data_IF_355261571111
#
_entry.id   IF_355261571111
#
_cell.length_a   1.000
_cell.length_b   1.000
_cell.length_c   1.000
_cell.angle_alpha   90.00
_cell.angle_beta   90.00
_cell.angle_gamma   90.00
#
_symmetry.space_group_name_H-M   'P 1'
#
loop_
_entity.id
_entity.type
_entity.pdbx_description
1 polymer ?
#
# COMPACT_ATOMS: atom_id res chain seq x y z
N UNK A 1 5.19 14.33 10.79
CA UNK A 1 4.36 14.64 9.75
C UNK A 1 4.61 13.66 8.74
N UNK A 2 3.50 12.78 8.10
CA UNK A 2 3.84 11.61 7.23
C UNK A 2 3.82 11.79 5.74
N UNK A 3 5.29 11.27 4.81
CA UNK A 3 4.94 11.75 4.06
C UNK A 3 4.05 10.49 3.12
N UNK A 4 3.09 11.41 2.23
CA UNK A 4 2.12 10.34 1.42
C UNK A 4 2.32 10.58 0.39
N UNK A 5 2.49 9.25 -0.33
CA UNK A 5 2.12 8.84 -1.88
C UNK A 5 1.08 9.48 -2.46
N UNK A 6 0.61 10.80 -3.61
CA UNK A 6 -0.38 10.78 -3.53
C UNK A 6 0.05 9.96 -5.24
N UNK A 7 -0.95 9.12 -6.01
CA UNK A 7 -1.13 9.06 -6.85
C UNK A 7 -1.80 9.94 -7.98
N UNK A 8 -1.47 10.37 -9.06
CA UNK A 8 -2.89 11.13 -9.76
C UNK A 8 -3.12 10.42 -10.54
N UNK A 9 -4.90 10.15 -10.40
CA UNK A 9 -5.66 9.38 -11.21
C UNK A 9 -5.73 10.20 -12.58
N UNK A 10 -5.73 9.47 -14.06
CA UNK A 10 -6.40 10.32 -15.00
C UNK A 10 -7.80 10.45 -15.01
N UNK A 11 -8.86 11.52 -15.08
CA UNK A 11 -9.84 11.56 -15.05
C UNK A 11 -10.48 10.49 -16.31
N UNK A 12 -10.70 9.53 -15.96
CA UNK A 12 -11.58 9.53 -17.87
C UNK A 12 -13.49 9.73 -17.03
N UNK A 13 -14.13 10.34 -18.01
CA UNK A 13 -15.52 10.41 -18.03
C UNK A 13 -16.01 8.98 -18.49
N UNK A 14 -17.21 8.96 -18.04
CA UNK A 14 -17.79 7.96 -18.48
C UNK A 14 -17.67 6.41 -17.40
N UNK A 15 -19.04 6.11 -16.85
CA UNK A 15 -19.48 4.72 -15.95
C UNK A 15 -17.99 4.30 -15.00
N UNK A 16 -17.60 4.33 -14.26
CA UNK A 16 -16.63 4.36 -13.29
C UNK A 16 -16.64 2.46 -13.47
N UNK A 17 -15.86 1.46 -14.42
CA UNK A 17 -15.77 0.18 -13.69
C UNK A 17 -14.67 0.01 -12.60
N UNK A 18 -15.11 -0.29 -11.67
CA UNK A 18 -14.80 -0.16 -10.21
C UNK A 18 -13.89 -1.13 -10.22
N UNK A 19 -12.55 -1.18 -10.78
CA UNK A 19 -11.66 -2.31 -11.15
C UNK A 19 -10.87 -2.88 -9.77
N UNK A 20 -11.34 -3.15 -8.39
CA UNK A 20 -10.94 -3.45 -7.34
C UNK A 20 -11.59 -3.70 -6.72
N UNK A 21 -13.28 -2.96 -6.88
CA UNK A 21 -14.20 -3.62 -5.74
C UNK A 21 -15.84 -4.95 -6.22
N UNK A 22 -15.45 -4.53 -7.93
CA UNK A 22 -16.24 -5.35 -8.67
C UNK A 22 -15.93 -6.76 -8.67
N UNK A 23 -14.92 -7.15 -8.14
CA UNK A 23 -14.65 -8.92 -8.42
C UNK A 23 -15.57 -9.62 -7.39
N UNK A 24 -15.24 -8.96 -6.11
CA UNK A 24 -15.91 -9.18 -4.75
C UNK A 24 -17.84 -8.62 -4.71
N UNK A 25 -17.41 -7.87 -5.32
CA UNK A 25 -19.23 -7.38 -5.58
C UNK A 25 -20.02 -8.69 -6.65
N UNK A 26 -19.35 -9.00 -7.36
CA UNK A 26 -19.95 -9.97 -8.61
C UNK A 26 -19.55 -11.36 -7.89
N UNK A 27 -18.65 -11.43 -7.19
CA UNK A 27 -18.21 -12.73 -6.42
C UNK A 27 -19.90 -13.07 -5.45
N UNK A 28 -20.47 -12.35 -4.81
CA UNK A 28 -21.08 -11.74 -3.71
C UNK A 28 -22.48 -12.19 -4.21
N UNK A 29 -23.01 -12.40 -5.82
CA UNK A 29 -23.96 -12.14 -6.44
C UNK A 29 -24.60 -10.89 -6.73
N UNK A 30 -23.47 -9.76 -6.84
CA UNK A 30 -23.78 -8.25 -7.51
C UNK A 30 -25.34 -7.70 -6.72
N UNK A 31 -25.94 -7.36 -8.08
CA UNK A 31 -27.34 -6.74 -8.28
C UNK A 31 -28.58 -8.02 -7.57
N UNK A 32 -28.18 -9.16 -8.04
CA UNK A 32 -29.43 -10.27 -7.59
C UNK A 32 -29.58 -10.14 -5.98
N UNK A 33 -28.34 -10.15 -5.08
CA UNK A 33 -28.21 -9.77 -3.50
C UNK A 33 -28.18 -8.52 -2.79
N UNK A 34 -27.54 -7.48 -3.08
CA UNK A 34 -26.95 -6.57 -3.14
C UNK A 34 -27.57 -5.60 -3.62
N UNK A 35 -27.84 -3.79 -2.78
CA UNK A 35 -27.95 -3.18 -3.16
C UNK A 35 -27.03 -1.80 -2.63
N UNK A 36 -27.13 -1.27 -3.35
CA UNK A 36 -25.92 -0.07 -3.59
C UNK A 36 -27.00 1.21 -2.74
N UNK A 37 -26.77 1.63 -1.29
CA UNK A 37 -27.25 2.55 -0.35
C UNK A 37 -27.08 3.78 -0.57
N UNK A 38 -25.64 4.19 -1.08
CA UNK A 38 -25.47 5.57 -1.03
C UNK A 38 -24.13 5.52 -0.93
N UNK A 39 -23.59 6.92 -0.58
CA UNK A 39 -22.43 7.29 0.12
C UNK A 39 -22.61 7.80 1.30
N UNK A 40 -22.09 6.57 2.30
CA UNK A 40 -22.07 6.40 3.72
C UNK A 40 -21.27 7.51 4.23
N UNK A 41 -20.06 7.17 4.00
CA UNK A 41 -18.55 8.36 4.53
C UNK A 41 -18.11 8.66 3.42
N UNK A 42 -17.15 10.22 4.05
CA UNK A 42 -16.77 10.94 2.72
C UNK A 42 -15.33 10.29 2.17
N UNK A 43 -15.01 10.74 1.07
CA UNK A 43 -13.82 9.82 0.42
C UNK A 43 -12.62 9.50 1.38
N UNK A 44 -12.37 8.44 1.71
CA UNK A 44 -11.50 7.92 1.63
C UNK A 44 -10.03 8.10 1.27
N UNK A 45 -8.99 8.35 2.01
CA UNK A 45 -7.45 8.24 1.24
C UNK A 45 -6.57 6.79 1.76
N UNK A 46 -5.87 6.49 0.23
CA UNK A 46 -5.05 5.43 0.58
C UNK A 46 -4.25 5.70 -0.03
N UNK A 47 -2.66 4.99 0.51
CA UNK A 47 -1.43 5.40 -0.38
C UNK A 47 -0.54 5.19 0.80
N UNK A 48 0.54 4.64 -0.09
CA UNK A 48 2.09 4.74 0.78
C UNK A 48 2.61 5.52 1.63
N UNK A 49 2.93 4.60 2.98
CA UNK A 49 3.73 6.34 3.58
C UNK A 49 5.34 5.73 4.19
N UNK A 50 6.03 6.24 4.48
CA UNK A 50 7.15 6.20 5.34
C UNK A 50 7.83 7.67 5.96
N UNK A 51 8.40 7.03 7.15
CA UNK A 51 9.04 8.25 8.31
C UNK A 51 9.71 9.37 7.34
N UNK A 52 9.18 10.27 8.28
CA UNK A 52 9.85 11.35 7.51
C UNK A 52 11.46 11.56 7.26
N UNK A 53 11.79 11.07 8.35
CA UNK A 53 13.42 11.09 8.72
C UNK A 53 14.25 10.73 7.73
N UNK A 54 13.71 9.43 6.99
CA UNK A 54 14.24 8.95 6.19
C UNK A 54 13.89 9.53 5.09
N UNK A 55 12.57 9.88 4.65
CA UNK A 55 12.13 10.38 3.40
C UNK A 55 13.05 11.54 3.10
N UNK A 56 13.32 12.22 4.42
CA UNK A 56 13.89 13.72 4.21
C UNK A 56 15.41 13.66 3.86
N UNK A 57 16.06 12.71 4.81
CA UNK A 57 17.71 12.21 4.33
C UNK A 57 18.07 11.75 2.97
N UNK A 58 17.15 11.11 2.74
CA UNK A 58 17.15 10.15 1.40
C UNK A 58 16.60 10.71 -0.23
N UNK A 59 15.77 11.94 0.15
CA UNK A 59 15.28 12.77 -0.92
C UNK A 59 14.24 11.80 -1.35
N UNK A 60 13.38 10.94 -0.68
CA UNK A 60 12.68 9.94 -1.30
C UNK A 60 10.98 10.76 -1.42
N UNK A 61 10.81 11.14 -2.65
CA UNK A 61 9.71 11.35 -2.96
C UNK A 61 8.17 10.57 -3.69
N UNK A 62 8.49 9.84 -4.21
CA UNK A 62 7.49 8.60 -4.86
C UNK A 62 8.37 7.20 -4.31
N UNK A 63 7.33 6.19 -4.71
CA UNK A 63 8.04 4.98 -4.44
C UNK A 63 8.44 4.09 -5.38
N UNK A 64 8.76 5.17 -6.32
CA UNK A 64 9.86 4.45 -7.81
C UNK A 64 10.92 4.13 -7.27
N UNK A 65 11.45 5.26 -6.35
CA UNK A 65 12.99 5.53 -5.71
C UNK A 65 13.16 4.08 -4.74
N UNK A 66 12.13 2.82 -4.50
CA UNK A 66 12.19 1.78 -4.25
C UNK A 66 12.95 0.67 -5.39
N UNK A 67 12.89 0.90 -6.37
CA UNK A 67 13.69 0.47 -7.69
C UNK A 67 15.49 0.52 -6.88
N UNK A 68 16.00 1.57 -6.42
CA UNK A 68 17.22 1.51 -6.29
C UNK A 68 17.40 0.86 -4.91
N UNK A 69 18.06 -0.42 -5.10
CA UNK A 69 18.41 -1.31 -3.52
C UNK A 69 18.72 -0.90 -2.58
N UNK A 70 20.06 -0.12 -2.86
CA UNK A 70 20.32 0.59 -1.40
C UNK A 70 19.42 1.61 -0.81
N UNK A 71 18.48 1.92 -1.63
CA UNK A 71 16.85 2.93 -1.33
C UNK A 71 15.77 1.39 -0.09
N UNK A 72 15.78 0.75 -0.88
CA UNK A 72 14.84 -0.27 -1.04
C UNK A 72 15.39 -1.07 0.69
N UNK A 73 16.68 -1.17 0.68
CA UNK A 73 17.57 -2.01 1.99
C UNK A 73 17.22 -0.90 2.91
N UNK A 74 16.85 0.05 3.09
CA UNK A 74 16.71 0.85 4.20
C UNK A 74 15.37 0.53 5.19
N UNK A 75 14.54 -0.42 4.31
CA UNK A 75 13.27 -0.73 4.64
C UNK A 75 13.42 -1.86 4.72
N UNK A 76 14.65 -2.46 4.85
CA UNK A 76 15.03 -3.71 5.66
C UNK A 76 14.89 -4.53 7.03
N UNK A 77 13.92 -5.31 6.94
CA UNK A 77 13.94 -5.64 8.67
C UNK A 77 13.90 -7.62 9.16
N UNK A 78 14.19 -7.73 7.63
CA UNK A 78 14.36 -9.69 7.95
C UNK A 78 15.91 -9.82 7.25
N UNK A 79 16.80 -8.72 6.82
CA UNK A 79 18.20 -9.16 5.89
C UNK A 79 17.70 -9.78 4.68
N UNK A 80 16.92 -9.81 3.85
CA UNK A 80 16.85 -10.90 2.67
C UNK A 80 17.17 -9.65 1.52
N UNK A 81 17.23 -8.42 1.96
CA UNK A 81 17.42 -7.30 0.81
C UNK A 81 16.46 -6.46 0.32
N UNK A 82 14.97 -6.65 0.60
CA UNK A 82 13.99 -6.00 -0.31
C UNK A 82 13.53 -4.95 1.63
N UNK A 83 12.39 -3.78 1.00
CA UNK A 83 11.76 -3.77 1.62
C UNK A 83 10.43 -4.10 1.98
N UNK A 84 10.51 -4.35 3.46
CA UNK A 84 9.09 -5.02 3.94
C UNK A 84 8.10 -3.95 3.89
N UNK A 85 7.58 -3.64 2.74
CA UNK A 85 6.15 -3.25 3.33
C UNK A 85 5.23 -4.12 4.18
N UNK A 86 4.51 -2.94 5.05
CA UNK A 86 4.04 -3.50 5.84
C UNK A 86 2.19 -3.29 4.81
N UNK A 87 1.71 -4.47 4.94
CA UNK A 87 0.40 -4.22 3.66
C UNK A 87 -0.46 -4.66 4.60
N UNK A 88 -1.71 -5.52 3.81
CA UNK A 88 -2.90 -5.42 4.19
C UNK A 88 -3.10 -6.85 4.73
N UNK A 89 -4.18 -7.22 5.41
CA UNK A 89 -4.87 -8.46 5.75
C UNK A 89 -5.39 -9.39 4.49
N UNK A 90 -4.70 -10.58 4.41
CA UNK A 90 -5.20 -11.63 3.50
C UNK A 90 -6.78 -11.61 3.41
N UNK A 91 -7.11 -11.11 1.49
CA UNK A 91 -8.27 -11.80 1.45
C UNK A 91 -9.00 -10.00 1.45
N UNK A 92 -8.49 -9.06 1.82
CA UNK A 92 -8.75 -7.60 1.48
C UNK A 92 -8.40 -6.86 0.19
N UNK A 93 -9.88 -6.16 -0.96
CA UNK A 93 -9.20 -5.68 -1.90
C UNK A 93 -7.58 -4.92 -2.03
N UNK A 94 -6.96 -4.09 -0.69
CA UNK A 94 -5.68 -3.42 -0.88
C UNK A 94 -4.63 -4.61 -1.08
N UNK A 95 -4.81 -6.07 -0.50
CA UNK A 95 -3.85 -7.00 -1.17
C UNK A 95 -4.09 -6.93 -2.47
N UNK A 96 -5.07 -7.39 -3.34
CA UNK A 96 -5.02 -7.02 -4.78
C UNK A 96 -4.45 -6.19 -5.47
N UNK A 97 -4.47 -4.86 -4.71
CA UNK A 97 -3.93 -3.44 -5.42
C UNK A 97 -2.86 -3.54 -4.99
N UNK A 98 -2.48 -3.57 -3.78
CA UNK A 98 -0.85 -3.66 -3.33
C UNK A 98 -0.20 -4.81 -4.60
N UNK A 99 -0.25 -5.84 -4.60
CA UNK A 99 0.62 -7.07 -5.52
C UNK A 99 0.06 -6.05 -6.84
N UNK A 100 -0.79 -5.93 -7.73
CA UNK A 100 -0.69 -5.37 -8.80
C UNK A 100 0.06 -4.03 -8.88
N UNK A 101 0.34 -3.03 -8.01
CA UNK A 101 0.79 -2.20 -8.14
C UNK A 101 2.62 -2.70 -8.02
N UNK A 102 2.88 -2.98 -6.96
CA UNK A 102 4.32 -3.89 -6.89
C UNK A 102 4.77 -4.24 -8.57
N UNK A 103 3.65 -5.33 -9.38
CA UNK A 103 4.07 -5.57 -10.48
C UNK A 103 4.76 -4.46 -11.33
N UNK A 104 3.37 -3.31 -11.55
CA UNK A 104 2.98 -2.60 -12.60
C UNK A 104 4.26 -1.60 -12.28
N UNK A 105 4.56 -1.14 -11.18
CA UNK A 105 6.10 -0.09 -10.98
C UNK A 105 7.44 -1.41 -10.49
N UNK A 106 7.38 -2.61 -10.95
CA UNK A 106 8.52 -3.50 -11.57
C UNK A 106 9.33 -3.37 -9.89
N UNK A 107 8.88 -3.52 -8.89
CA UNK A 107 9.36 -3.96 -7.19
C UNK A 107 9.35 -4.68 -6.78
N UNK A 108 8.65 -6.11 -7.54
CA UNK A 108 8.59 -7.32 -6.66
C UNK A 108 9.89 -7.82 -6.18
N UNK A 109 11.08 -7.52 -7.17
CA UNK A 109 12.83 -7.90 -7.00
C UNK A 109 13.03 -6.75 -5.50
N UNK A 110 12.71 -5.69 -5.15
CA UNK A 110 12.99 -4.73 -4.36
C UNK A 110 11.89 -4.36 -3.15
N UNK A 111 10.78 -5.22 -2.86
CA UNK A 111 9.83 -4.79 -1.91
C UNK A 111 9.04 -5.78 -2.02
N UNK A 112 9.09 -6.53 -0.42
CA UNK A 112 7.88 -7.85 0.05
C UNK A 112 6.83 -7.06 0.58
N UNK A 113 5.92 -7.65 -0.15
CA UNK A 113 4.73 -6.77 0.77
C UNK A 113 4.09 -7.79 1.77
N UNK A 114 4.21 -7.46 3.23
CA UNK A 114 4.41 -8.58 4.37
C UNK A 114 3.09 -8.51 4.64
N UNK A 115 2.53 -9.46 4.39
CA UNK A 115 0.82 -10.21 4.33
C UNK A 115 0.89 -11.11 6.10
N UNK A 116 -0.39 -10.65 6.48
CA UNK A 116 -0.63 -10.98 7.65
C UNK A 116 -1.62 -10.62 8.32
N UNK A 117 -2.06 -10.60 10.23
CA UNK A 117 -2.35 -9.85 11.19
C UNK A 117 -2.00 -8.44 11.02
N UNK A 118 -2.42 -7.79 10.52
CA UNK A 118 -2.54 -6.23 10.34
C UNK A 118 -2.15 -4.96 11.28
N UNK A 119 -2.86 -5.34 12.21
CA UNK A 119 -2.69 -4.84 14.12
C UNK A 119 -1.18 -5.04 14.25
N UNK A 120 -0.58 -6.80 14.33
CA UNK A 120 0.23 -7.33 14.61
C UNK A 120 1.80 -7.03 14.12
N UNK A 121 1.45 -6.73 12.73
CA UNK A 121 2.39 -5.78 11.41
C UNK A 121 2.20 -4.47 11.54
N UNK A 122 1.41 -3.53 12.30
CA UNK A 122 1.55 -2.39 12.08
C UNK A 122 2.23 -2.32 14.06
N UNK A 123 2.03 -2.47 14.66
CA UNK A 123 2.22 -2.88 16.06
C UNK A 123 4.21 -3.26 15.97
N UNK A 124 4.42 -3.81 15.01
CA UNK A 124 6.02 -4.17 14.97
C UNK A 124 6.66 -3.16 14.47
N UNK A 125 6.22 -2.38 13.17
CA UNK A 125 6.60 -1.64 12.29
C UNK A 125 6.42 -0.19 13.22
N UNK A 126 5.29 0.09 14.17
CA UNK A 126 5.19 1.46 15.40
C UNK A 126 6.97 0.92 16.46
N UNK A 127 6.68 0.01 16.71
CA UNK A 127 8.19 -0.18 17.78
C UNK A 127 9.58 -0.14 16.89
N UNK A 128 9.44 -0.85 16.00
CA UNK A 128 10.78 -0.08 14.53
C UNK A 128 10.82 1.23 14.40
N UNK A 129 10.00 1.83 14.19
CA UNK A 129 9.74 3.27 14.15
C UNK A 129 10.19 4.24 15.46
N UNK A 130 10.12 3.50 16.89
CA UNK A 130 10.20 4.31 18.10
C UNK A 130 11.34 4.15 18.39
N UNK A 131 12.34 3.20 17.25
CA UNK A 131 13.69 2.28 17.91
C UNK A 131 14.73 3.11 16.97
N UNK A 132 13.55 4.26 15.88
CA UNK A 132 14.28 5.30 15.12
C UNK A 132 14.88 4.85 14.17
N UNK A 133 14.45 3.36 13.30
CA UNK A 133 14.28 2.35 12.22
C UNK A 133 13.46 2.89 11.00
N UNK A 134 13.89 2.96 9.86
CA UNK A 134 12.81 3.11 8.52
C UNK A 134 12.21 2.57 8.61
N UNK A 135 10.78 3.09 8.18
CA UNK A 135 9.40 1.92 7.87
C UNK A 135 8.77 2.50 6.94
N UNK A 136 8.16 1.91 6.12
CA UNK A 136 7.04 1.65 4.75
C UNK A 136 5.72 0.99 5.35
N UNK A 137 4.53 1.85 5.44
CA UNK A 137 3.19 0.60 5.12
C UNK A 137 2.27 1.55 4.32
N UNK A 138 1.35 1.24 4.33
CA UNK A 138 0.19 1.27 3.51
C UNK A 138 -0.87 2.22 4.39
#
# INVERSE_FOLDING_TARGET
MKVLFHFLRKKEEGRRKKEGSNHFFENARGEEKLEGVGILTPNGIQGYQIDKKTADKYNITNIQKLKDSEIAKLFDSDGDGKANLVGCHVGWSCELIINHQLQAYELQDKVEHNLGEYTILLADAITRYQQGKPIIYL
#
